data_IF_316343904038
#
_entry.id   IF_316343904038
#
_cell.length_a   1.000
_cell.length_b   1.000
_cell.length_c   1.000
_cell.angle_alpha   90.00
_cell.angle_beta   90.00
_cell.angle_gamma   90.00
#
_symmetry.space_group_name_H-M   'P 1'
#
loop_
_entity.id
_entity.type
_entity.pdbx_description
1 polymer ?
#
# COMPACT_ATOMS: atom_id res chain seq x y z
N UNK A 1 -14.39 3.38 -15.44
CA UNK A 1 -13.11 3.00 -14.38
C UNK A 1 -13.07 3.92 -13.74
N UNK A 2 -13.31 3.74 -12.18
CA UNK A 2 -13.08 5.17 -11.40
C UNK A 2 -11.76 5.16 -11.42
N UNK A 3 -10.45 6.16 -10.77
CA UNK A 3 -9.80 6.48 -10.11
C UNK A 3 -9.68 5.23 -9.30
N UNK A 4 -8.07 4.97 -8.69
CA UNK A 4 -8.05 4.03 -7.64
C UNK A 4 -8.34 4.82 -6.06
N UNK A 5 -9.01 3.84 -5.38
CA UNK A 5 -9.67 5.12 -4.06
C UNK A 5 -8.38 4.46 -3.01
N UNK A 6 -8.13 5.39 -1.89
CA UNK A 6 -7.28 4.78 -0.84
C UNK A 6 -7.99 4.08 0.33
N UNK A 7 -7.33 3.52 0.97
CA UNK A 7 -7.91 2.26 2.12
C UNK A 7 -7.13 2.30 2.96
N UNK A 8 -7.44 2.39 4.21
CA UNK A 8 -6.98 1.92 6.03
C UNK A 8 -6.86 0.41 5.65
N UNK A 9 -5.22 0.06 6.32
CA UNK A 9 -5.34 -1.85 6.28
C UNK A 9 -4.95 -1.76 8.22
N UNK A 10 -5.74 -1.97 8.73
CA UNK A 10 -5.32 -2.57 9.84
C UNK A 10 -4.65 -4.17 10.61
N UNK A 11 -3.90 -4.17 10.86
CA UNK A 11 -3.32 -5.59 11.56
C UNK A 11 -4.40 -6.07 12.42
N UNK A 12 -4.86 -7.34 11.98
CA UNK A 12 -5.78 -7.77 12.63
C UNK A 12 -5.31 -9.31 13.52
N UNK A 13 -4.77 -9.13 14.96
CA UNK A 13 -4.09 -10.08 15.82
C UNK A 13 -5.65 -11.00 15.79
N UNK A 14 -5.34 -12.40 15.39
CA UNK A 14 -5.81 -13.57 15.84
C UNK A 14 -5.84 -13.89 17.46
N UNK A 15 -4.97 -13.07 18.60
CA UNK A 15 -5.21 -12.51 19.72
C UNK A 15 -5.72 -11.57 20.47
N UNK A 16 -6.44 -11.29 21.22
CA UNK A 16 -7.29 -10.06 21.76
C UNK A 16 -6.26 -9.36 23.01
N UNK A 17 -4.80 -9.50 22.63
CA UNK A 17 -4.52 -8.45 23.43
C UNK A 17 -4.18 -7.01 22.97
N UNK A 18 -5.03 -6.18 24.21
CA UNK A 18 -5.58 -5.11 23.91
C UNK A 18 -4.48 -3.81 24.29
N UNK A 19 -3.21 -3.95 23.73
CA UNK A 19 -2.07 -3.52 24.25
C UNK A 19 -1.34 -3.45 22.92
N UNK A 20 -1.97 -4.18 21.71
CA UNK A 20 -1.16 -3.53 20.47
C UNK A 20 -1.59 -2.66 20.14
N UNK A 21 -0.49 -1.26 19.83
CA UNK A 21 -1.11 -0.12 19.47
C UNK A 21 -1.31 -0.63 17.76
N UNK A 22 -2.52 -0.72 16.93
CA UNK A 22 -2.59 -1.03 16.24
C UNK A 22 -2.52 0.12 15.05
N UNK A 23 -1.36 0.22 14.36
CA UNK A 23 -0.48 1.17 13.55
C UNK A 23 -1.32 0.42 12.53
N UNK A 24 -1.89 1.35 11.78
CA UNK A 24 -2.41 1.40 10.22
C UNK A 24 -1.46 1.82 9.49
N UNK A 25 -1.69 1.20 7.70
CA UNK A 25 -1.05 1.66 6.86
C UNK A 25 -2.13 1.80 5.95
N UNK A 26 -2.15 3.55 4.57
CA UNK A 26 -2.57 3.09 3.55
C UNK A 26 -2.46 1.69 2.77
N UNK A 27 -3.54 1.97 1.59
CA UNK A 27 -3.41 1.34 0.46
C UNK A 27 -4.47 1.87 -0.44
N UNK A 28 -3.84 1.00 -2.10
CA UNK A 28 -4.85 1.29 -3.00
C UNK A 28 -5.98 0.42 -3.35
N UNK A 29 -6.83 1.01 -3.80
CA UNK A 29 -8.02 -0.10 -3.81
C UNK A 29 -7.59 -0.31 -5.11
N UNK A 30 -7.20 -1.16 -5.87
CA UNK A 30 -7.08 -1.47 -7.11
C UNK A 30 -8.11 -1.78 -7.85
N UNK A 31 -9.69 -2.90 -7.57
CA UNK A 31 -10.55 -2.82 -7.91
C UNK A 31 -11.37 -3.55 -6.70
N UNK A 32 -12.74 -4.10 -7.48
CA UNK A 32 -13.51 -4.46 -6.11
C UNK A 32 -12.96 -5.53 -4.95
N UNK A 33 -11.85 -6.24 -5.41
CA UNK A 33 -11.56 -7.08 -4.44
C UNK A 33 -10.15 -7.25 -4.19
N UNK A 34 -9.60 -6.09 -4.57
CA UNK A 34 -7.56 -6.04 -4.83
C UNK A 34 -7.48 -4.64 -3.95
N UNK A 35 -6.69 -5.00 -2.79
CA UNK A 35 -5.83 -3.70 -2.38
C UNK A 35 -4.53 -4.32 -2.41
N UNK A 36 -3.83 -2.83 -3.48
CA UNK A 36 -2.15 -2.84 -3.35
C UNK A 36 -1.76 -2.26 -2.19
N UNK A 37 -0.80 -2.44 -1.03
CA UNK A 37 -0.27 -1.97 -0.08
C UNK A 37 1.36 -1.73 0.04
N UNK A 38 1.82 -0.90 1.15
CA UNK A 38 3.19 -0.88 1.54
C UNK A 38 3.47 -2.13 1.81
N UNK A 39 5.20 -2.78 2.14
CA UNK A 39 5.41 -3.60 3.00
C UNK A 39 5.25 -3.46 3.86
N UNK A 40 5.57 -1.74 4.97
CA UNK A 40 5.77 -1.54 6.20
C UNK A 40 3.96 -1.81 6.81
N UNK A 41 3.01 -2.47 6.28
CA UNK A 41 2.10 -2.97 6.47
C UNK A 41 2.33 -3.50 7.69
N UNK A 42 3.60 -4.87 7.23
CA UNK A 42 4.33 -5.70 8.24
C UNK A 42 4.86 -5.29 9.27
N UNK A 43 5.56 -4.07 9.45
CA UNK A 43 5.84 -3.78 10.47
C UNK A 43 5.49 -4.05 12.11
N UNK A 44 4.36 -4.46 12.28
CA UNK A 44 3.92 -4.58 13.88
C UNK A 44 4.43 -6.22 14.05
N UNK A 45 4.46 -6.84 12.88
CA UNK A 45 4.19 -8.52 13.19
C UNK A 45 5.82 -8.88 12.53
N UNK A 46 6.50 -8.18 11.47
CA UNK A 46 7.76 -9.33 11.04
C UNK A 46 8.44 -9.23 12.21
N UNK A 47 8.81 -8.74 13.03
CA UNK A 47 9.65 -9.46 14.61
C UNK A 47 9.54 -10.38 15.23
N UNK A 48 7.65 -10.72 15.25
CA UNK A 48 7.03 -11.58 15.76
C UNK A 48 6.95 -13.03 15.29
N UNK A 49 7.37 -13.07 14.33
CA UNK A 49 6.77 -14.00 13.18
C UNK A 49 7.99 -14.52 12.81
N UNK A 50 8.71 -15.57 12.79
CA UNK A 50 9.80 -15.70 11.97
C UNK A 50 9.73 -16.20 10.75
N UNK A 51 8.64 -16.98 10.56
CA UNK A 51 7.54 -17.44 9.70
C UNK A 51 7.68 -16.57 8.42
N UNK A 52 7.05 -15.09 8.74
CA UNK A 52 6.46 -13.86 8.19
C UNK A 52 8.09 -13.53 7.59
N UNK A 53 9.24 -12.97 8.44
CA UNK A 53 10.30 -12.58 8.11
C UNK A 53 10.98 -13.33 7.40
N UNK A 54 11.44 -15.00 7.05
CA UNK A 54 11.95 -15.78 6.25
C UNK A 54 10.93 -15.74 4.70
N UNK A 55 9.48 -15.56 4.66
CA UNK A 55 9.26 -15.42 3.82
C UNK A 55 9.80 -14.03 2.67
N UNK A 56 9.24 -12.60 3.99
CA UNK A 56 10.29 -11.77 3.56
C UNK A 56 11.50 -11.59 2.80
N UNK A 57 12.32 -12.20 3.58
CA UNK A 57 13.24 -12.28 2.93
C UNK A 57 13.69 -13.07 1.84
N UNK A 58 13.31 -14.09 1.68
CA UNK A 58 13.40 -14.23 0.73
C UNK A 58 12.68 -14.36 -0.52
N UNK A 59 12.34 -13.20 -0.73
CA UNK A 59 11.91 -12.68 -2.01
C UNK A 59 12.25 -12.26 -2.95
N UNK A 60 12.42 -12.98 -4.29
CA UNK A 60 13.61 -12.59 -5.35
C UNK A 60 13.28 -11.34 -5.60
N UNK A 61 13.68 -10.84 -6.01
CA UNK A 61 13.92 -8.63 -6.34
C UNK A 61 13.04 -8.87 -7.85
N UNK A 62 12.04 -8.42 -8.69
CA UNK A 62 11.24 -8.94 -9.70
C UNK A 62 10.25 -9.62 -9.64
N UNK A 63 10.42 -10.71 -8.83
CA UNK A 63 9.35 -12.24 -9.26
C UNK A 63 7.99 -11.59 -8.35
N UNK A 64 7.06 -11.98 -9.03
CA UNK A 64 5.54 -12.10 -8.12
C UNK A 64 5.75 -13.36 -7.27
N UNK A 65 5.81 -13.28 -6.07
CA UNK A 65 5.85 -14.84 -4.79
C UNK A 65 4.45 -14.37 -4.79
N UNK A 66 3.81 -15.75 -4.38
CA UNK A 66 2.43 -16.13 -3.80
C UNK A 66 2.65 -16.39 -2.16
N UNK A 67 1.67 -15.44 -1.03
CA UNK A 67 2.10 -15.92 0.23
C UNK A 67 1.35 -17.57 0.55
N UNK A 68 2.72 -17.76 1.51
CA UNK A 68 2.62 -19.56 1.45
C UNK A 68 1.13 -19.99 2.69
N UNK A 69 0.16 -20.69 2.42
CA UNK A 69 -0.97 -20.76 3.07
C UNK A 69 -0.78 -21.23 4.54
N UNK A 70 0.49 -21.57 5.16
CA UNK A 70 0.67 -21.74 6.57
C UNK A 70 0.31 -20.06 7.07
N UNK A 71 0.89 -18.91 6.17
CA UNK A 71 1.23 -17.79 6.92
C UNK A 71 -0.49 -17.19 6.93
N UNK A 72 -1.86 -17.82 6.24
CA UNK A 72 -2.92 -17.33 5.53
C UNK A 72 -3.43 -16.40 6.92
N UNK A 73 -3.20 -16.81 7.93
CA UNK A 73 -3.88 -16.49 8.89
C UNK A 73 -3.21 -15.30 9.84
N UNK A 74 -1.75 -15.19 9.46
CA UNK A 74 -0.84 -14.15 10.40
C UNK A 74 -1.06 -12.61 9.38
N UNK A 75 -1.25 -12.98 8.41
CA UNK A 75 -1.36 -11.69 6.75
C UNK A 75 -2.60 -11.21 6.95
N UNK A 76 -3.57 -11.30 8.11
CA UNK A 76 -4.90 -10.78 7.70
C UNK A 76 -5.11 -9.29 8.27
N UNK A 77 -5.92 -8.73 7.76
CA UNK A 77 -6.24 -7.25 7.91
C UNK A 77 -7.59 -6.81 8.09
N UNK A 78 -8.10 -5.94 8.53
CA UNK A 78 -8.86 -5.35 8.65
C UNK A 78 -8.89 -3.83 7.59
N UNK A 79 -9.93 -3.92 6.23
CA UNK A 79 -9.81 -3.17 5.35
C UNK A 79 -10.92 -2.36 5.24
N UNK A 80 -10.78 -0.62 6.18
CA UNK A 80 -11.49 0.22 5.49
C UNK A 80 -11.42 0.86 4.57
N UNK A 81 -12.73 0.72 3.78
CA UNK A 81 -12.72 1.63 2.33
C UNK A 81 -13.91 2.36 2.30
N UNK A 82 -13.78 3.22 1.24
CA UNK A 82 -15.33 3.39 0.61
C UNK A 82 -15.65 2.05 -0.44
N UNK A 83 -16.91 1.88 -0.59
CA UNK A 83 -17.36 0.94 -1.29
C UNK A 83 -17.90 1.58 -2.77
N UNK A 84 -18.50 3.10 -2.66
CA UNK A 84 -18.38 3.52 -4.11
C UNK A 84 -17.64 3.78 -5.24
N UNK A 85 -17.63 2.53 -5.99
CA UNK A 85 -17.14 2.25 -6.79
C UNK A 85 -17.91 1.89 -8.20
N UNK A 86 -19.31 2.02 -7.86
CA UNK A 86 -20.40 1.33 -8.75
C UNK A 86 -21.42 2.34 -8.49
N UNK A 87 -21.95 3.52 -7.90
CA UNK A 87 -22.94 4.19 -7.81
C UNK A 87 -23.05 5.63 -7.97
N UNK A 88 -23.58 6.28 -8.62
CA UNK A 88 -23.44 7.37 -9.63
C UNK A 88 -24.40 8.79 -8.56
N UNK A 89 -25.09 7.80 -7.62
CA UNK A 89 -25.52 8.85 -6.79
C UNK A 89 -24.57 9.44 -5.68
N UNK A 90 -24.14 10.04 -5.69
CA UNK A 90 -23.41 10.97 -4.85
C UNK A 90 -24.65 11.70 -3.77
N UNK A 91 -24.84 11.54 -2.81
CA UNK A 91 -25.78 12.01 -1.75
C UNK A 91 -24.63 12.32 -0.92
N UNK A 92 -24.94 13.80 -0.40
CA UNK A 92 -23.82 14.32 0.26
C UNK A 92 -23.48 13.81 2.10
N UNK A 93 -23.40 12.45 1.86
CA UNK A 93 -23.48 11.67 3.73
C UNK A 93 -22.15 11.47 3.45
N UNK A 94 -21.53 11.76 4.82
CA UNK A 94 -19.65 11.76 4.61
C UNK A 94 -19.96 10.17 5.39
N UNK A 95 -20.38 9.11 5.08
CA UNK A 95 -20.97 7.69 5.95
C UNK A 95 -21.02 6.30 5.58
N UNK A 96 -20.12 6.43 4.46
CA UNK A 96 -20.00 4.87 3.93
C UNK A 96 -18.62 4.28 3.74
N UNK A 97 -17.61 4.67 4.90
CA UNK A 97 -16.83 3.49 5.38
C UNK A 97 -16.97 2.04 5.69
N UNK A 98 -16.66 1.44 5.17
CA UNK A 98 -17.21 -0.62 4.94
C UNK A 98 -15.96 -0.95 5.39
N UNK A 99 -16.15 -2.06 7.09
CA UNK A 99 -15.10 -2.86 7.12
C UNK A 99 -15.21 -4.15 6.50
N UNK A 100 -13.87 -4.71 6.40
CA UNK A 100 -13.68 -5.94 5.12
C UNK A 100 -12.69 -6.70 5.80
N UNK A 101 -12.64 -7.85 5.44
CA UNK A 101 -11.40 -8.69 6.00
C UNK A 101 -10.38 -9.03 4.45
N UNK A 102 -9.24 -8.84 4.70
CA UNK A 102 -8.73 -8.90 3.38
C UNK A 102 -7.21 -9.74 4.15
N UNK A 103 -6.58 -10.67 3.04
CA UNK A 103 -5.34 -11.25 3.21
C UNK A 103 -4.69 -11.09 2.30
N UNK A 104 -3.19 -11.11 2.63
CA UNK A 104 -2.29 -10.91 2.00
C UNK A 104 -2.00 -12.27 0.76
N UNK A 105 -1.85 -12.31 -0.07
CA UNK A 105 -1.72 -13.40 -1.30
C UNK A 105 -0.77 -13.69 -2.12
N UNK A 106 -0.34 -12.48 -2.26
CA UNK A 106 1.20 -12.29 -2.92
C UNK A 106 2.05 -10.90 -2.05
N UNK A 107 3.21 -10.77 -2.67
CA UNK A 107 3.88 -9.92 -2.48
C UNK A 107 4.98 -9.77 -3.45
N UNK A 108 5.67 -8.66 -3.69
CA UNK A 108 6.63 -8.21 -4.92
C UNK A 108 7.69 -7.09 -4.66
N UNK A 109 8.85 -7.77 -4.79
CA UNK A 109 10.08 -6.65 -4.05
C UNK A 109 10.12 -6.13 -4.80
N UNK A 110 10.35 -5.00 -5.34
CA UNK A 110 10.56 -3.50 -6.71
C UNK A 110 12.32 -3.88 -6.74
N UNK A 111 13.11 -4.11 -8.17
CA UNK A 111 14.02 -4.04 -8.11
C UNK A 111 14.43 -2.56 -8.41
N UNK A 112 14.20 -1.90 -8.51
CA UNK A 112 14.30 -0.17 -9.28
C UNK A 112 14.42 0.42 -7.50
N UNK A 113 12.88 0.30 -6.35
CA UNK A 113 13.36 1.01 -5.59
C UNK A 113 14.53 0.08 -4.29
N UNK A 114 15.14 -0.99 -4.60
CA UNK A 114 15.92 -1.44 -3.78
C UNK A 114 17.37 -1.26 -4.11
N UNK A 115 17.22 -0.89 -5.53
CA UNK A 115 18.52 0.27 -6.00
C UNK A 115 18.63 1.32 -5.63
N UNK A 116 17.41 2.32 -5.65
CA UNK A 116 17.85 3.75 -5.35
C UNK A 116 17.24 3.97 -3.76
N UNK A 117 16.90 2.77 -2.94
CA UNK A 117 17.48 3.05 -1.91
C UNK A 117 18.85 2.88 -1.01
N UNK A 118 19.40 2.05 -1.81
CA UNK A 118 20.80 1.51 -1.33
C UNK A 118 22.18 2.62 -2.17
N UNK A 119 21.78 3.18 -3.16
CA UNK A 119 23.02 3.60 -4.05
C UNK A 119 22.00 5.21 -3.60
N UNK A 120 21.43 5.77 -4.03
CA UNK A 120 20.73 7.00 -4.12
C UNK A 120 20.68 7.71 -3.01
N UNK A 121 19.72 7.09 -2.02
CA UNK A 121 19.53 7.57 -0.80
C UNK A 121 20.79 7.32 0.52
N UNK A 122 21.85 6.90 -0.37
CA UNK A 122 22.55 6.53 1.04
C UNK A 122 23.31 7.97 0.96
N UNK A 123 23.14 8.87 0.17
CA UNK A 123 23.65 10.05 0.33
C UNK A 123 23.15 10.82 1.08
N UNK A 124 21.45 10.61 1.42
CA UNK A 124 21.03 11.62 2.15
C UNK A 124 21.16 11.99 3.70
N UNK A 125 21.24 12.78 3.74
CA UNK A 125 20.97 12.90 5.41
C UNK A 125 20.17 12.23 6.26
N UNK A 126 19.60 11.15 6.33
CA UNK A 126 18.46 10.40 6.84
C UNK A 126 19.24 9.78 8.33
N UNK A 127 18.57 10.25 9.25
CA UNK A 127 18.68 9.20 10.74
C UNK A 127 18.56 8.25 10.28
N UNK A 128 19.57 7.45 10.88
CA UNK A 128 19.81 5.70 10.54
C UNK A 128 18.76 5.00 11.62
N UNK A 129 17.88 4.24 10.67
CA UNK A 129 16.53 3.49 11.59
C UNK A 129 16.99 2.86 11.99
N UNK A 130 16.40 3.13 13.72
CA UNK A 130 17.00 1.92 14.55
C UNK A 130 15.74 0.44 14.43
N UNK A 131 14.66 0.92 13.37
CA UNK A 131 14.01 -0.51 13.50
C UNK A 131 14.82 -1.21 12.53
N UNK A 132 14.98 -2.45 12.65
CA UNK A 132 16.10 -3.69 12.10
C UNK A 132 15.08 -3.23 10.42
N UNK A 133 13.59 -3.70 10.59
CA UNK A 133 13.12 -4.10 9.05
C UNK A 133 12.52 -2.80 7.81
N UNK A 134 12.66 -1.65 8.60
CA UNK A 134 12.21 -0.39 7.64
C UNK A 134 12.77 -0.53 6.40
N UNK A 135 14.51 -0.99 6.32
CA UNK A 135 14.95 -0.60 5.17
C UNK A 135 14.88 -1.73 4.14
N UNK A 136 14.29 -2.76 4.95
CA UNK A 136 13.90 -3.99 4.22
C UNK A 136 12.78 -4.13 3.64
N UNK A 137 11.58 -3.35 4.08
CA UNK A 137 10.19 -3.52 3.74
C UNK A 137 10.00 -2.12 2.73
N UNK A 138 11.19 -1.72 2.51
CA UNK A 138 10.91 0.00 1.58
C UNK A 138 10.47 -0.54 0.35
N UNK A 139 10.76 -1.30 -0.20
CA UNK A 139 11.07 -1.92 -2.17
C UNK A 139 9.90 -3.11 -1.89
N UNK A 140 9.21 -3.44 -1.56
CA UNK A 140 8.28 -4.57 -1.16
C UNK A 140 6.91 -3.98 -1.07
N UNK A 141 5.93 -4.62 -1.61
CA UNK A 141 4.66 -4.57 -1.61
C UNK A 141 3.63 -5.68 -1.87
N UNK A 142 2.55 -5.64 -1.26
CA UNK A 142 1.91 -6.50 -0.79
C UNK A 142 0.19 -6.32 -1.37
N UNK A 143 0.04 -7.42 -2.21
CA UNK A 143 -1.78 -7.97 -2.78
C UNK A 143 -2.02 -8.49 -1.73
N UNK A 144 -3.14 -7.29 -1.25
CA UNK A 144 -4.80 -8.15 -0.46
C UNK A 144 -5.70 -8.13 -1.22
N UNK A 145 -6.22 -9.75 -1.15
CA UNK A 145 -7.75 -10.01 -1.27
C UNK A 145 -8.50 -9.85 -0.27
N UNK A 146 -9.25 -8.76 -0.53
CA UNK A 146 -10.60 -8.70 0.12
C UNK A 146 -11.72 -10.21 0.22
N UNK A 147 -11.71 -10.60 1.07
CA UNK A 147 -12.86 -11.78 1.06
C UNK A 147 -14.03 -11.78 1.63
N UNK A 148 -15.32 -11.64 1.09
CA UNK A 148 -16.53 -11.27 1.80
C UNK A 148 -17.13 -12.71 2.70
N UNK A 149 -16.42 -13.31 2.89
CA UNK A 149 -16.66 -14.97 3.06
C UNK A 149 -15.27 -15.23 3.67
N UNK A 150 -15.17 -16.63 4.45
CA UNK A 150 -14.01 -17.42 5.64
C UNK A 150 -13.66 -18.40 4.07
N UNK A 151 -13.96 -18.24 3.18
CA UNK A 151 -13.58 -19.53 1.89
C UNK A 151 -12.40 -19.08 2.01
N UNK A 152 -11.36 -20.19 1.69
CA UNK A 152 -10.06 -19.91 1.00
C UNK A 152 -10.10 -20.53 -0.35
N UNK A 153 -10.34 -19.15 -0.55
CA UNK A 153 -9.96 -19.05 -1.91
C UNK A 153 -8.59 -19.39 -2.47
N UNK A 154 -8.21 -20.39 -3.41
CA UNK A 154 -7.10 -20.92 -4.31
C UNK A 154 -6.59 -19.77 -5.05
N UNK A 155 -5.74 -18.73 -4.76
CA UNK A 155 -5.52 -17.13 -5.45
C UNK A 155 -4.24 -18.14 -6.58
N UNK A 156 -4.09 -17.52 -7.99
CA UNK A 156 -3.01 -18.07 -8.60
C UNK A 156 -2.45 -16.78 -9.70
N UNK A 157 -1.41 -17.06 -9.81
CA UNK A 157 -0.21 -16.08 -10.14
C UNK A 157 -1.38 -15.15 -11.79
N UNK A 158 -1.72 -15.95 -12.33
CA UNK A 158 -2.46 -15.49 -13.56
C UNK A 158 -3.50 -14.02 -12.78
N UNK A 159 -4.84 -14.68 -11.86
CA UNK A 159 -5.56 -14.30 -11.03
C UNK A 159 -4.72 -12.42 -10.65
N UNK A 160 -3.51 -12.66 -10.25
CA UNK A 160 -2.88 -11.21 -9.34
C UNK A 160 -1.94 -10.81 -10.35
N UNK A 161 -1.59 -11.15 -11.38
CA UNK A 161 -1.55 -10.24 -12.91
C UNK A 161 -2.42 -9.36 -13.33
N UNK A 162 -3.88 -10.16 -13.18
CA UNK A 162 -4.84 -9.43 -13.73
C UNK A 162 -5.38 -8.13 -12.87
N UNK A 163 -5.06 -8.55 -11.59
CA UNK A 163 -6.01 -7.49 -10.67
C UNK A 163 -4.36 -6.18 -11.04
N UNK A 164 -3.37 -6.43 -10.85
CA UNK A 164 -2.60 -5.64 -11.40
C UNK A 164 -2.71 -4.81 -12.51
N UNK A 165 -2.97 -5.36 -13.66
CA UNK A 165 -2.85 -4.86 -15.12
C UNK A 165 -4.08 -3.84 -14.67
N UNK A 166 -5.30 -3.77 -14.26
CA UNK A 166 -6.38 -2.54 -14.19
C UNK A 166 -5.23 -0.98 -12.91
N UNK A 167 -4.46 -1.10 -12.79
CA UNK A 167 -3.29 -0.46 -12.46
C UNK A 167 -2.46 0.38 -13.46
N UNK A 168 -2.35 -0.70 -14.64
CA UNK A 168 -1.23 -0.31 -15.41
C UNK A 168 -1.87 0.39 -16.73
N UNK A 169 -3.29 0.32 -16.30
CA UNK A 169 -4.19 1.02 -17.46
C UNK A 169 -4.21 2.67 -16.73
N UNK A 170 -4.26 2.59 -15.29
CA UNK A 170 -4.48 4.11 -14.76
C UNK A 170 -2.70 4.52 -14.06
N UNK A 171 -1.88 3.76 -14.44
CA UNK A 171 -0.46 4.24 -14.65
C UNK A 171 0.35 5.93 -14.93
N UNK A 172 0.61 6.11 -13.99
CA UNK A 172 0.83 8.09 -14.38
C UNK A 172 2.12 7.71 -15.88
N UNK A 173 2.26 8.14 -16.97
CA UNK A 173 2.82 7.99 -17.74
C UNK A 173 3.67 9.12 -18.25
N UNK A 174 3.49 10.46 -17.46
CA UNK A 174 4.17 11.80 -17.67
C UNK A 174 4.16 12.51 -16.24
N UNK A 175 4.99 11.87 -15.52
CA UNK A 175 5.16 12.39 -14.13
C UNK A 175 6.67 13.71 -14.34
N UNK A 176 5.38 14.80 -14.40
CA UNK A 176 6.73 15.96 -15.17
C UNK A 176 6.86 16.89 -13.71
N UNK A 177 7.94 17.25 -13.50
CA UNK A 177 8.39 18.31 -12.47
C UNK A 177 7.49 19.63 -12.60
N UNK A 178 7.29 19.67 -11.35
CA UNK A 178 5.88 21.09 -11.33
C UNK A 178 4.79 20.73 -11.73
N UNK A 179 4.63 19.51 -11.92
CA UNK A 179 2.54 18.85 -12.69
C UNK A 179 1.82 18.63 -10.38
N UNK A 180 1.06 19.69 -10.96
CA UNK A 180 0.33 19.33 -9.13
C UNK A 180 -0.06 17.64 -9.23
N UNK A 181 0.11 17.74 -7.92
CA UNK A 181 -0.46 15.94 -7.42
C UNK A 181 -1.14 16.15 -5.95
N UNK A 182 -1.58 14.95 -5.58
CA UNK A 182 -2.74 14.88 -4.75
C UNK A 182 -2.26 13.67 -4.31
N UNK A 183 -1.77 13.45 -2.63
CA UNK A 183 -2.26 12.28 -2.13
C UNK A 183 -3.13 12.18 -0.79
N UNK A 184 -3.78 11.12 -1.64
CA UNK A 184 -4.98 9.78 -0.31
C UNK A 184 -4.60 8.81 0.39
N UNK A 185 -4.70 9.42 1.54
CA UNK A 185 -3.96 8.36 2.84
C UNK A 185 -4.62 8.49 4.13
N UNK A 186 -4.55 7.92 4.86
CA UNK A 186 -4.45 7.73 6.45
C UNK A 186 -3.42 8.48 6.88
N UNK A 187 -3.33 9.33 7.23
CA UNK A 187 -2.69 10.04 8.37
C UNK A 187 -2.29 8.80 9.60
N UNK A 188 -1.32 8.53 10.12
CA UNK A 188 -1.16 7.90 11.63
C UNK A 188 -1.78 7.10 11.53
N UNK A 189 -2.35 6.24 10.30
CA UNK A 189 -3.09 5.05 10.71
C UNK A 189 -4.52 4.88 11.18
N UNK A 190 -4.67 5.80 11.27
CA UNK A 190 -6.09 6.10 12.42
C UNK A 190 -7.05 6.04 11.62
N UNK A 191 -8.44 5.57 11.64
CA UNK A 191 -9.55 5.79 11.05
C UNK A 191 -10.53 6.93 11.01
N UNK A 192 -10.11 8.26 11.95
CA UNK A 192 -10.17 9.18 11.71
C UNK A 192 -10.23 10.47 10.61
N UNK A 193 -8.92 10.20 10.05
CA UNK A 193 -8.15 10.34 8.80
C UNK A 193 -8.27 9.51 7.69
N UNK A 194 -9.24 8.51 7.52
CA UNK A 194 -9.56 8.26 6.18
C UNK A 194 -10.04 8.98 5.25
N UNK A 195 -9.05 8.59 3.92
CA UNK A 195 -9.62 9.41 2.80
C UNK A 195 -8.68 11.50 3.08
N UNK A 196 -8.01 11.56 4.05
CA UNK A 196 -7.17 12.78 3.93
C UNK A 196 -6.77 13.11 2.95
N UNK A 197 -6.56 14.28 2.06
CA UNK A 197 -5.68 14.64 0.70
C UNK A 197 -4.48 15.99 1.35
N UNK A 198 -3.83 15.14 0.74
CA UNK A 198 -2.66 16.66 1.13
C UNK A 198 -2.19 16.67 -0.30
N UNK A 199 -2.43 18.06 -0.75
CA UNK A 199 -1.68 18.38 -2.25
C UNK A 199 -0.37 19.05 -2.32
N UNK A 200 0.14 19.19 -3.15
CA UNK A 200 1.73 19.84 -3.41
C UNK A 200 2.04 19.47 -4.86
N UNK A 201 3.09 19.43 -5.16
CA UNK A 201 3.82 19.57 -6.89
C UNK A 201 5.34 18.63 -6.52
N UNK A 202 4.96 18.14 -7.80
CA UNK A 202 6.50 16.95 -8.03
C UNK A 202 7.62 18.23 -8.15
N UNK A 203 8.86 18.03 -7.12
CA UNK A 203 9.67 18.48 -6.88
C UNK A 203 10.81 18.10 -7.70
N UNK A 204 10.71 16.80 -7.78
CA UNK A 204 11.58 16.23 -8.82
C UNK A 204 10.99 14.86 -8.77
N UNK A 205 12.10 13.65 -9.78
CA UNK A 205 11.74 12.31 -10.26
C UNK A 205 13.34 11.93 -10.09
N UNK A 206 13.25 10.87 -9.58
CA UNK A 206 14.92 10.13 -9.44
C UNK A 206 14.72 8.69 -9.22
N UNK A 207 15.95 8.11 -9.30
CA UNK A 207 16.26 6.65 -9.21
C UNK A 207 16.21 5.93 -10.84
N UNK A 208 16.33 5.21 -11.02
CA UNK A 208 16.43 4.15 -12.23
C UNK A 208 15.32 4.25 -12.29
N UNK A 209 15.28 4.65 -14.23
CA UNK A 209 13.79 4.70 -14.47
C UNK A 209 12.69 5.68 -13.91
N UNK A 210 13.52 6.60 -12.85
CA UNK A 210 12.31 7.87 -12.52
C UNK A 210 11.13 6.87 -12.05
N UNK A 211 11.71 5.91 -10.76
CA UNK A 211 11.16 4.84 -10.07
C UNK A 211 10.62 5.63 -8.66
N UNK A 212 11.16 6.63 -8.22
CA UNK A 212 10.74 7.83 -7.49
C UNK A 212 10.33 9.22 -7.52
N UNK A 213 9.37 9.24 -7.00
CA UNK A 213 8.52 10.45 -6.87
C UNK A 213 8.91 11.53 -5.47
N UNK A 214 9.26 12.50 -6.13
CA UNK A 214 9.54 13.33 -4.71
C UNK A 214 8.72 14.41 -4.89
N UNK A 215 8.05 15.03 -3.91
CA UNK A 215 6.90 16.01 -3.67
C UNK A 215 6.63 16.87 -2.27
N UNK A 216 6.50 17.77 -2.58
CA UNK A 216 5.96 18.65 -1.30
C UNK A 216 5.04 18.81 -0.61
N UNK A 217 4.22 17.63 -1.39
CA UNK A 217 2.98 17.37 -0.67
C UNK A 217 3.27 16.37 0.71
N UNK A 218 2.62 17.18 1.95
CA UNK A 218 2.51 16.46 3.10
C UNK A 218 2.34 14.77 3.09
N UNK A 219 3.05 14.13 3.43
CA UNK A 219 2.70 12.66 3.80
C UNK A 219 3.57 12.30 5.14
N UNK A 220 2.09 12.02 6.05
CA UNK A 220 2.46 11.40 7.69
C UNK A 220 2.60 9.72 7.79
N UNK A 221 3.49 9.56 8.44
CA UNK A 221 3.53 8.28 8.88
C UNK A 221 2.30 7.43 8.66
N UNK A 222 1.86 6.56 8.55
CA UNK A 222 0.49 5.50 8.09
C UNK A 222 0.02 5.81 6.54
N UNK A 223 0.85 6.85 6.03
CA UNK A 223 0.36 6.97 4.71
C UNK A 223 1.03 5.76 3.90
N UNK A 224 1.91 5.49 4.12
CA UNK A 224 2.53 4.64 3.08
C UNK A 224 1.55 3.37 2.52
N UNK A 225 1.50 3.54 1.18
CA UNK A 225 0.49 2.36 0.33
C UNK A 225 -0.04 3.01 -0.02
N UNK A 226 -0.40 4.57 0.44
CA UNK A 226 -1.55 5.72 -0.44
C UNK A 226 -1.39 5.32 -1.40
N UNK A 227 -2.65 6.27 -2.68
CA UNK A 227 -2.10 6.62 -3.72
C UNK A 227 -2.12 7.61 -4.45
N UNK A 228 -1.29 8.27 -5.40
CA UNK A 228 -0.53 9.03 -5.84
C UNK A 228 -1.40 10.06 -6.79
N UNK A 229 -1.97 10.92 -7.08
CA UNK A 229 -2.64 11.19 -8.23
C UNK A 229 -1.59 12.68 -8.92
N UNK A 230 -1.78 12.17 -10.10
CA UNK A 230 -0.90 14.27 -10.94
C UNK A 230 -2.55 14.79 -11.47
N UNK A 231 -2.74 15.51 -10.88
CA UNK A 231 -3.63 16.48 -11.21
C UNK A 231 -3.37 17.37 -13.01
N UNK A 232 -4.17 17.60 -13.40
CA UNK A 232 -4.17 17.89 -14.56
C UNK A 232 -4.07 19.67 -14.55
N UNK A 233 -3.53 20.70 -15.17
CA UNK A 233 -3.78 21.68 -15.09
C UNK A 233 -5.18 22.63 -15.24
N UNK A 234 -5.91 22.71 -14.53
CA UNK A 234 -7.21 23.75 -15.25
C UNK A 234 -7.01 24.39 -16.08
N UNK A 235 -7.66 23.80 -17.49
CA UNK A 235 -7.79 24.73 -18.69
C UNK A 235 -9.18 25.49 -18.39
#
# INVERSE_FOLDING_TARGET
>A
MDSPSSALLLHSPIDKDSRITLRGSSGISISKNWILTHGTALDPIIDKSPAISNFITNLVPGELTIAPRKLANELKFRVYRDPEIDDDSRSGDYSHVQEHLGSVVAAWKCPLLTKTFNEFFETFNFPKSSIKFDRFLRPIYLLVLITDSDGKSIVEIPTVKQALSCLLDQALRNSIRGSSVEIESTPFGNPVFIGSIARGVISNVVGDEGCVIMTDAYAFPGSEGGPVYVIPPDW
#
